data_IF_233456631397
#
_entry.id   IF_233456631397
#
_cell.length_a   1.000
_cell.length_b   1.000
_cell.length_c   1.000
_cell.angle_alpha   90.00
_cell.angle_beta   90.00
_cell.angle_gamma   90.00
#
_symmetry.space_group_name_H-M   'P 1'
#
loop_
_entity.id
_entity.type
_entity.pdbx_description
1 polymer ?
#
# COMPACT_ATOMS: atom_id res chain seq x y z
N UNK A 1 5.80 7.37 13.51
CA UNK A 1 6.96 6.91 13.08
C UNK A 1 5.86 6.85 11.93
N UNK A 2 6.48 7.02 10.76
CA UNK A 2 5.92 6.91 9.26
C UNK A 2 5.99 5.61 8.62
N UNK A 3 4.84 5.36 7.72
CA UNK A 3 4.84 4.12 7.58
C UNK A 3 4.59 4.15 5.73
N UNK A 4 5.22 2.68 5.47
CA UNK A 4 4.43 2.48 3.82
C UNK A 4 3.91 1.14 3.89
N UNK A 5 2.69 0.22 3.73
CA UNK A 5 2.05 -0.88 3.17
C UNK A 5 2.16 -1.13 2.11
N UNK A 6 2.72 -2.57 1.79
CA UNK A 6 2.24 -2.71 0.35
C UNK A 6 1.83 -3.82 0.77
N UNK A 7 0.24 -3.84 0.14
CA UNK A 7 -0.42 -5.32 0.37
C UNK A 7 -0.62 -5.71 -1.16
N UNK A 8 -0.77 -7.24 -1.47
CA UNK A 8 -1.40 -7.55 -2.84
C UNK A 8 -2.45 -8.25 -2.60
N UNK A 9 -3.50 -8.44 -2.65
CA UNK A 9 -4.44 -9.20 -2.78
C UNK A 9 -5.19 -9.46 -0.96
N UNK A 10 -5.18 -9.98 -0.29
CA UNK A 10 -5.56 -11.13 1.00
C UNK A 10 -4.40 -10.55 1.64
N UNK A 11 -2.86 -10.28 0.98
CA UNK A 11 -1.86 -9.74 1.53
C UNK A 11 -1.85 -8.50 2.46
N UNK A 12 -2.98 -7.54 2.44
CA UNK A 12 -3.29 -6.78 2.92
C UNK A 12 -3.92 -7.24 4.72
N UNK A 13 -4.54 -8.52 5.11
CA UNK A 13 -4.93 -8.94 6.53
C UNK A 13 -3.85 -8.76 7.53
N UNK A 14 -2.51 -8.89 7.55
CA UNK A 14 -1.70 -7.92 8.66
C UNK A 14 -2.07 -6.34 8.89
N UNK A 15 -1.88 -5.18 7.80
CA UNK A 15 -2.15 -4.11 7.83
C UNK A 15 -3.62 -4.34 8.54
N UNK A 16 -4.64 -5.06 7.65
CA UNK A 16 -5.72 -4.87 8.84
C UNK A 16 -6.25 -4.77 9.70
N UNK A 17 -5.05 -5.57 10.57
CA UNK A 17 -5.05 -5.70 12.21
C UNK A 17 -4.47 -4.56 12.64
N UNK A 18 -3.51 -4.20 11.91
CA UNK A 18 -2.52 -2.99 12.46
C UNK A 18 -3.31 -1.79 12.17
N UNK A 19 -4.49 -1.69 11.36
CA UNK A 19 -4.79 -0.75 11.08
C UNK A 19 -6.39 -0.25 12.28
N UNK A 20 -7.00 -1.44 12.22
CA UNK A 20 -7.66 -1.27 13.35
C UNK A 20 -7.42 -1.09 14.60
N UNK A 21 -6.49 -1.32 15.22
CA UNK A 21 -5.90 -1.24 16.14
C UNK A 21 -5.52 0.31 16.06
N UNK A 22 -4.79 0.93 15.37
CA UNK A 22 -4.63 2.43 15.67
C UNK A 22 -6.34 3.32 15.64
N UNK A 23 -7.13 2.07 14.97
CA UNK A 23 -8.67 3.13 14.86
C UNK A 23 -9.04 3.23 16.05
N UNK A 24 -8.89 1.95 16.91
CA UNK A 24 -9.31 1.37 18.11
C UNK A 24 -8.47 2.81 19.52
N UNK A 25 -7.72 2.90 18.93
CA UNK A 25 -6.68 3.72 19.85
C UNK A 25 -6.34 5.00 19.35
N UNK A 26 -7.27 5.61 18.27
CA UNK A 26 -7.52 6.61 17.98
C UNK A 26 -5.96 7.34 17.93
N UNK A 27 -4.24 6.20 17.50
CA UNK A 27 -3.82 6.65 17.13
C UNK A 27 -2.90 6.95 16.30
N UNK A 28 -2.74 8.23 15.95
CA UNK A 28 -2.29 9.14 14.42
C UNK A 28 -0.66 8.52 14.26
N UNK A 29 -0.99 7.85 12.45
CA UNK A 29 0.63 7.27 11.96
C UNK A 29 0.11 8.16 10.88
N UNK A 30 1.68 8.29 10.00
CA UNK A 30 1.47 8.98 8.82
C UNK A 30 1.69 7.46 8.04
N UNK A 31 0.57 6.95 7.13
CA UNK A 31 0.84 5.44 6.35
C UNK A 31 0.00 5.60 5.42
N UNK A 32 1.17 5.74 4.27
CA UNK A 32 0.41 5.54 3.01
C UNK A 32 0.63 3.80 2.22
N UNK A 33 -0.85 3.53 2.24
CA UNK A 33 -0.83 2.01 2.05
C UNK A 33 -0.97 1.70 0.38
N UNK A 34 -0.03 1.08 -0.35
CA UNK A 34 -0.01 0.43 -1.80
C UNK A 34 -0.51 -0.83 -1.86
N UNK A 35 -2.27 -0.76 -2.46
CA UNK A 35 -3.10 -2.05 -2.19
C UNK A 35 -3.08 -2.86 -3.68
N UNK A 36 -2.63 -3.77 -3.89
CA UNK A 36 -2.58 -4.64 -5.32
C UNK A 36 -3.86 -4.99 -5.39
N UNK A 37 -4.53 -5.67 -6.68
CA UNK A 37 -5.61 -6.63 -6.89
C UNK A 37 -6.44 -5.93 -8.35
N UNK A 38 -6.16 -7.93 -8.74
CA UNK A 38 -6.78 -7.75 -10.15
C UNK A 38 -7.95 -6.59 -10.58
N UNK A 39 -9.01 -6.88 -9.74
CA UNK A 39 -10.10 -5.62 -9.85
C UNK A 39 -10.81 -5.16 -8.81
N UNK A 40 -11.54 -3.93 -8.79
CA UNK A 40 -11.98 -3.70 -7.76
C UNK A 40 -13.00 -4.28 -6.59
N UNK A 41 -13.67 -5.27 -7.13
CA UNK A 41 -14.48 -6.11 -6.41
C UNK A 41 -13.44 -7.17 -5.84
N UNK A 42 -12.60 -7.24 -5.93
CA UNK A 42 -11.45 -8.30 -4.83
C UNK A 42 -10.86 -7.66 -3.47
N UNK A 43 -10.94 -6.08 -3.70
CA UNK A 43 -10.48 -5.31 -2.56
C UNK A 43 -10.80 -5.07 -1.43
N UNK A 44 -10.16 -6.32 -0.71
CA UNK A 44 -10.34 -6.42 0.62
C UNK A 44 -10.23 -5.30 2.03
N UNK A 45 -11.02 -5.35 2.49
CA UNK A 45 -11.61 -4.46 3.50
C UNK A 45 -11.40 -3.41 3.44
N UNK A 46 -11.64 -2.71 2.43
CA UNK A 46 -12.00 -1.49 1.48
C UNK A 46 -12.06 -0.63 2.77
N UNK A 47 -13.39 -1.00 3.07
CA UNK A 47 -14.52 0.12 4.06
C UNK A 47 -13.29 0.21 5.15
N UNK A 48 -12.72 -0.51 5.92
CA UNK A 48 -11.77 -0.15 6.88
C UNK A 48 -10.73 0.56 6.80
N UNK A 49 -10.23 0.77 5.35
CA UNK A 49 -8.89 1.65 5.21
C UNK A 49 -9.32 3.35 4.67
N UNK A 50 -10.88 3.15 4.44
CA UNK A 50 -11.76 4.33 3.69
C UNK A 50 -12.46 5.18 5.34
N UNK A 51 -12.32 4.05 6.30
CA UNK A 51 -12.62 4.95 7.69
C UNK A 51 -11.05 5.56 8.58
N UNK A 52 -10.24 4.76 8.40
CA UNK A 52 -9.12 5.23 8.24
C UNK A 52 -8.62 6.39 7.83
N UNK A 53 -8.85 6.35 6.17
CA UNK A 53 -8.41 7.99 5.80
C UNK A 53 -9.34 8.95 6.55
N UNK A 54 -10.63 8.94 7.00
CA UNK A 54 -11.33 9.79 7.20
C UNK A 54 -11.07 10.33 8.31
N UNK A 55 -10.34 9.45 9.41
CA UNK A 55 -9.83 9.62 10.49
C UNK A 55 -8.76 9.95 11.15
N UNK A 56 -7.43 9.06 10.29
CA UNK A 56 -5.88 9.32 10.88
C UNK A 56 -5.53 9.50 9.32
N UNK A 57 -4.03 9.83 9.91
CA UNK A 57 -3.20 10.12 8.67
C UNK A 57 -2.96 9.18 7.45
N UNK A 58 -3.91 8.23 6.96
CA UNK A 58 -3.72 7.48 6.22
C UNK A 58 -4.53 7.48 5.04
N UNK A 59 -3.41 6.73 3.32
CA UNK A 59 -3.41 7.32 2.31
C UNK A 59 -3.55 5.90 1.66
N UNK A 60 -4.47 5.68 0.39
CA UNK A 60 -4.84 4.16 0.45
C UNK A 60 -4.55 4.74 -1.21
N UNK A 61 -3.51 4.38 -2.16
CA UNK A 61 -3.01 4.13 -3.29
C UNK A 61 -3.48 2.64 -3.82
N UNK A 62 -4.67 2.67 -4.23
CA UNK A 62 -5.27 1.61 -5.50
C UNK A 62 -4.81 0.97 -6.43
N UNK A 63 -4.22 -0.04 -6.86
CA UNK A 63 -3.80 -0.87 -8.26
C UNK A 63 -4.37 -1.67 -9.05
N UNK A 64 -5.06 -1.65 -10.26
CA UNK A 64 -5.39 -2.88 -10.85
C UNK A 64 -4.67 -3.43 -11.85
N UNK A 65 -4.76 -4.48 -11.99
CA UNK A 65 -4.30 -5.47 -13.33
C UNK A 65 -5.19 -5.86 -14.04
N UNK A 66 -6.35 -5.92 -13.78
CA UNK A 66 -6.74 -6.75 -14.84
C UNK A 66 -7.34 -6.04 -16.16
N UNK A 67 -6.95 -6.47 -17.42
CA UNK A 67 -6.39 -5.84 -18.88
C UNK A 67 -8.29 -5.18 -19.45
N UNK A 68 -9.38 -5.72 -18.86
CA UNK A 68 -10.74 -4.96 -19.14
C UNK A 68 -10.70 -3.89 -18.63
N UNK A 69 -10.02 -3.81 -17.44
CA UNK A 69 -10.80 -2.35 -17.09
C UNK A 69 -10.90 -1.08 -17.93
N UNK A 70 -12.27 -0.21 -17.63
CA UNK A 70 -12.51 0.72 -17.79
C UNK A 70 -11.45 1.86 -18.16
N UNK A 71 -11.22 2.79 -18.88
CA UNK A 71 -10.55 3.61 -19.55
C UNK A 71 -10.39 4.75 -17.98
N UNK A 72 -11.17 5.33 -17.50
CA UNK A 72 -11.52 6.07 -16.62
C UNK A 72 -11.99 5.61 -15.13
N UNK A 73 -10.59 4.61 -14.78
CA UNK A 73 -10.82 4.40 -13.39
C UNK A 73 -10.79 4.91 -12.64
N UNK A 74 -11.05 4.96 -11.84
CA UNK A 74 -10.84 5.56 -10.37
C UNK A 74 -10.04 4.80 -9.64
N UNK A 75 -7.76 4.75 -9.90
CA UNK A 75 -7.09 4.51 -9.48
C UNK A 75 -5.94 4.56 -10.32
N UNK A 76 -4.67 3.68 -10.28
CA UNK A 76 -3.55 3.45 -11.26
C UNK A 76 -3.98 2.27 -11.59
N UNK A 77 -3.60 1.98 -13.29
CA UNK A 77 -3.42 0.84 -13.73
C UNK A 77 -2.09 0.59 -13.91
N UNK A 78 -2.05 -1.31 -13.16
CA UNK A 78 -0.69 -1.82 -13.42
C UNK A 78 0.07 -1.62 -12.39
N UNK A 79 1.19 -2.11 -12.27
CA UNK A 79 1.72 -2.40 -11.44
C UNK A 79 2.12 -0.86 -10.87
N UNK A 80 2.76 -0.93 -9.08
CA UNK A 80 3.45 0.54 -8.82
C UNK A 80 4.48 0.47 -8.86
N UNK A 81 5.07 1.80 -9.88
CA UNK A 81 6.56 1.91 -10.03
C UNK A 81 7.58 2.87 -9.30
N UNK A 82 8.26 3.58 -10.02
CA UNK A 82 8.84 4.08 -8.80
C UNK A 82 8.38 5.55 -9.12
N UNK A 83 7.73 6.17 -10.13
CA UNK A 83 6.53 7.61 -10.43
C UNK A 83 5.75 7.31 -9.50
N UNK A 84 5.04 6.28 -9.31
CA UNK A 84 3.46 5.78 -8.56
C UNK A 84 4.34 5.81 -6.85
N UNK A 85 5.64 5.73 -6.59
CA UNK A 85 6.21 5.72 -5.00
C UNK A 85 6.65 6.98 -4.74
N UNK A 86 7.05 7.44 -5.64
CA UNK A 86 7.77 9.25 -5.58
C UNK A 86 6.70 10.32 -5.37
N UNK A 87 5.37 10.42 -6.19
CA UNK A 87 4.31 10.77 -6.27
C UNK A 87 3.39 10.51 -4.86
N UNK A 88 3.35 9.25 -4.24
CA UNK A 88 2.25 9.29 -2.91
C UNK A 88 3.50 9.34 -1.71
N UNK A 89 4.62 8.84 -1.96
CA UNK A 89 5.38 8.55 -0.82
C UNK A 89 6.95 8.99 -1.08
N UNK A 90 7.28 10.41 -1.26
CA UNK A 90 8.16 11.19 -1.71
C UNK A 90 9.34 10.79 -0.51
N UNK A 91 8.65 10.43 0.98
CA UNK A 91 10.05 10.43 1.82
C UNK A 91 9.73 8.74 2.05
N UNK A 92 9.47 8.13 1.08
CA UNK A 92 9.63 6.79 1.36
C UNK A 92 10.81 6.11 2.10
N UNK A 93 12.20 6.75 1.86
CA UNK A 93 13.77 6.68 2.46
C UNK A 93 13.77 6.75 3.87
N UNK A 94 12.50 7.48 4.64
CA UNK A 94 12.41 7.46 5.87
C UNK A 94 11.39 7.23 6.69
N UNK A 95 10.31 6.18 6.18
CA UNK A 95 9.66 5.59 6.37
C UNK A 95 10.21 3.77 6.12
N UNK A 96 9.26 3.60 7.41
CA UNK A 96 8.92 1.70 7.74
C UNK A 96 8.44 1.29 6.74
N UNK A 97 8.97 0.15 5.61
CA UNK A 97 8.13 -0.15 4.88
C UNK A 97 7.72 -1.77 5.39
N UNK A 98 6.60 -2.09 5.36
CA UNK A 98 6.26 -3.38 5.17
C UNK A 98 5.46 -4.27 4.10
N UNK A 99 5.61 -5.01 3.90
CA UNK A 99 5.23 -6.04 2.57
C UNK A 99 4.82 -7.15 2.86
N UNK A 100 3.44 -7.28 1.85
CA UNK A 100 2.72 -8.32 1.90
C UNK A 100 2.07 -9.05 1.23
N UNK A 101 1.83 -9.93 0.39
CA UNK A 101 1.35 -10.44 -0.63
C UNK A 101 1.98 -11.76 -1.45
N UNK A 102 1.72 -12.18 -2.62
CA UNK A 102 2.57 -13.33 -3.50
C UNK A 102 3.55 -13.07 -3.87
N UNK A 103 4.48 -14.17 -3.54
CA UNK A 103 6.19 -13.98 -3.88
C UNK A 103 6.49 -13.16 -5.59
N UNK A 104 5.33 -13.38 -6.27
CA UNK A 104 5.44 -12.77 -8.02
C UNK A 104 5.59 -11.15 -7.83
N UNK A 105 4.71 -10.46 -6.32
CA UNK A 105 4.46 -9.38 -6.16
C UNK A 105 5.61 -8.54 -5.22
N UNK A 106 6.12 -9.58 -4.48
CA UNK A 106 6.86 -9.37 -3.06
C UNK A 106 8.50 -8.93 -3.79
N UNK A 107 8.71 -9.61 -4.52
CA UNK A 107 10.39 -9.80 -4.53
C UNK A 107 10.41 -8.76 -5.56
N UNK A 108 9.99 -8.17 -7.09
CA UNK A 108 10.10 -7.16 -7.43
C UNK A 108 9.80 -5.48 -7.27
N UNK A 109 9.08 -5.89 -5.82
CA UNK A 109 9.25 -4.33 -5.42
C UNK A 109 10.22 -4.51 -4.11
N UNK A 110 10.25 -5.39 -3.65
CA UNK A 110 11.64 -5.40 -2.60
C UNK A 110 12.92 -4.91 -3.58
N UNK A 111 12.83 -5.20 -4.51
CA UNK A 111 14.29 -4.89 -5.53
C UNK A 111 13.90 -3.49 -6.21
N UNK A 112 12.72 -3.24 -6.21
CA UNK A 112 12.42 -1.61 -7.11
C UNK A 112 12.81 -0.63 -5.60
N UNK A 113 12.89 -1.06 -4.40
CA UNK A 113 12.64 0.15 -3.21
C UNK A 113 14.10 -0.07 -3.06
N UNK A 114 14.64 -1.08 -3.57
CA UNK A 114 16.31 -1.13 -2.89
C UNK A 114 17.05 -0.17 -3.99
N UNK A 115 16.57 -0.86 -5.11
CA UNK A 115 17.27 0.17 -5.97
C UNK A 115 16.99 1.50 -6.51
N UNK A 116 15.89 2.04 -5.67
CA UNK A 116 15.40 3.32 -5.54
C UNK A 116 16.29 4.11 -4.18
N UNK A 117 16.96 2.94 -3.88
CA UNK A 117 18.10 3.28 -2.46
C UNK A 117 17.42 3.14 -1.33
N UNK A 118 16.12 2.68 -0.74
CA UNK A 118 15.65 2.32 0.25
C UNK A 118 16.94 1.23 1.24
N UNK A 119 17.11 1.67 2.09
CA UNK A 119 17.99 0.65 3.15
C UNK A 119 17.15 -0.57 3.53
N UNK A 120 17.82 -1.61 3.43
CA UNK A 120 17.22 -3.30 3.92
C UNK A 120 16.54 -2.99 5.66
N UNK A 121 17.64 -2.56 6.58
CA UNK A 121 16.94 -2.17 7.98
C UNK A 121 14.82 -1.02 7.77
N UNK A 122 15.18 -0.73 6.94
CA UNK A 122 14.03 -0.31 6.99
C UNK A 122 12.56 -0.47 6.15
N UNK A 123 13.07 -1.76 5.82
CA UNK A 123 12.31 -2.97 4.84
C UNK A 123 12.03 -4.46 5.82
N UNK A 124 10.64 -4.66 6.04
CA UNK A 124 10.49 -6.17 6.52
C UNK A 124 9.53 -6.48 5.55
#
# INVERSE_FOLDING_TARGET
>A
MKLVFIAGGIGATPFRSMVRYLLDKNEKRNIVMFHFNKKGEEIAFEGLFLEAAKRLTFTTVKTLTDPGLPADLDGERGFIDRATIEKYAPDFKKRTSYISGPQAMVAPFRDLLLRMGLKRRRMD
#
